data_IF_740909809999
#
_entry.id   IF_740909809999
#
_cell.length_a   1.000
_cell.length_b   1.000
_cell.length_c   1.000
_cell.angle_alpha   90.00
_cell.angle_beta   90.00
_cell.angle_gamma   90.00
#
_symmetry.space_group_name_H-M   'P 1'
#
loop_
_entity.id
_entity.type
_entity.pdbx_description
1 polymer ?
#
# COMPACT_ATOMS: atom_id res chain seq x y z
N UNK A 1 -15.93 17.79 -39.47
CA UNK A 1 -13.82 18.28 -39.23
C UNK A 1 -13.28 17.77 -38.34
N UNK A 2 -13.05 16.51 -37.58
CA UNK A 2 -11.75 15.57 -36.96
C UNK A 2 -12.11 15.84 -34.97
N UNK A 3 -13.09 15.21 -34.88
CA UNK A 3 -13.52 14.98 -33.04
C UNK A 3 -12.34 14.36 -33.22
N UNK A 4 -11.38 13.65 -33.79
CA UNK A 4 -10.21 12.85 -33.83
C UNK A 4 -9.37 13.34 -32.88
N UNK A 5 -9.05 14.65 -32.68
CA UNK A 5 -8.36 15.60 -32.69
C UNK A 5 -8.80 16.20 -31.04
N UNK A 6 -9.71 16.68 -30.93
CA UNK A 6 -10.45 17.01 -29.90
C UNK A 6 -9.89 17.04 -28.45
N UNK A 7 -9.45 17.34 -27.13
CA UNK A 7 -8.50 17.77 -25.98
C UNK A 7 -9.95 16.79 -25.60
N UNK A 8 -8.74 15.39 -24.54
CA UNK A 8 -9.48 15.00 -23.26
C UNK A 8 -9.68 15.98 -22.47
N UNK A 9 -11.20 16.06 -22.04
CA UNK A 9 -11.69 16.88 -20.47
C UNK A 9 -10.06 16.66 -19.65
N UNK A 10 -10.17 18.62 -19.24
CA UNK A 10 -9.61 18.37 -17.95
C UNK A 10 -9.91 17.10 -16.58
N UNK A 11 -8.91 17.01 -15.81
CA UNK A 11 -8.97 16.70 -14.35
C UNK A 11 -10.35 17.26 -13.82
N UNK A 12 -11.20 16.74 -13.11
CA UNK A 12 -11.95 17.58 -11.98
C UNK A 12 -12.01 18.15 -10.97
N UNK A 13 -10.13 18.44 -10.86
CA UNK A 13 -9.48 18.76 -9.19
C UNK A 13 -8.36 18.96 -10.04
N UNK A 14 -7.39 19.35 -9.52
CA UNK A 14 -5.37 19.86 -9.71
C UNK A 14 -4.89 18.26 -8.83
N UNK A 15 -5.75 16.92 -8.32
CA UNK A 15 -5.16 16.36 -7.99
C UNK A 15 -5.60 15.32 -8.83
N UNK A 16 -5.82 15.51 -10.03
CA UNK A 16 -5.74 14.41 -11.25
C UNK A 16 -5.28 15.23 -12.04
N UNK A 17 -4.14 15.96 -12.01
CA UNK A 17 -2.67 16.57 -12.65
C UNK A 17 -1.85 15.40 -12.08
N UNK A 18 -2.01 14.18 -12.67
CA UNK A 18 -0.86 12.94 -11.64
C UNK A 18 0.49 13.41 -12.59
N UNK A 19 1.80 13.25 -11.50
CA UNK A 19 3.24 13.52 -11.68
C UNK A 19 3.55 12.00 -12.05
N UNK A 20 4.68 11.72 -12.53
CA UNK A 20 5.76 10.17 -12.61
C UNK A 20 6.29 10.32 -11.50
N UNK A 21 6.16 9.30 -10.59
CA UNK A 21 6.60 8.95 -9.22
C UNK A 21 8.13 9.14 -8.75
N UNK A 22 9.20 8.53 -10.28
CA UNK A 22 10.58 8.20 -9.79
C UNK A 22 11.33 8.30 -11.20
N UNK A 23 12.57 9.26 -11.00
CA UNK A 23 13.46 8.44 -12.29
C UNK A 23 13.35 7.30 -12.58
N UNK A 24 12.78 6.30 -12.04
CA UNK A 24 13.19 5.12 -12.15
C UNK A 24 11.63 4.12 -12.03
N UNK A 25 10.68 4.43 -11.45
CA UNK A 25 9.30 4.61 -12.13
C UNK A 25 8.64 5.22 -12.03
N UNK A 26 8.14 4.82 -13.70
CA UNK A 26 7.31 5.85 -14.69
C UNK A 26 6.03 5.79 -14.46
N UNK A 27 5.03 5.20 -13.26
CA UNK A 27 3.80 5.00 -12.82
C UNK A 27 3.60 6.51 -12.00
N UNK A 28 2.43 6.84 -12.71
CA UNK A 28 1.79 8.46 -12.94
C UNK A 28 0.64 7.92 -11.37
N UNK A 29 0.87 9.02 -10.03
CA UNK A 29 0.52 9.10 -9.21
C UNK A 29 -0.08 10.62 -9.06
N UNK A 30 -1.35 10.97 -8.40
CA UNK A 30 -1.83 12.18 -8.10
C UNK A 30 -0.98 12.83 -7.05
N UNK A 31 -1.11 14.31 -6.98
CA UNK A 31 0.27 15.09 -5.82
C UNK A 31 0.61 14.75 -4.76
N UNK A 32 -0.76 13.81 -4.30
CA UNK A 32 -1.54 13.95 -2.99
C UNK A 32 -1.51 12.38 -2.86
N UNK A 33 -1.36 11.48 -2.25
CA UNK A 33 -1.19 10.17 -1.79
C UNK A 33 -2.11 9.88 -0.28
N UNK A 34 -3.41 9.43 -0.54
CA UNK A 34 -4.33 9.05 0.78
C UNK A 34 -3.81 7.86 1.54
N UNK A 35 -3.43 8.37 2.47
CA UNK A 35 -2.44 7.86 3.53
C UNK A 35 -4.16 6.69 4.41
N UNK A 36 -4.10 5.85 4.40
CA UNK A 36 -4.95 4.61 5.20
C UNK A 36 -5.31 4.11 5.99
N UNK A 37 -4.13 4.76 7.15
CA UNK A 37 -3.98 4.55 8.37
C UNK A 37 -4.86 4.82 9.38
N UNK A 38 -6.16 5.74 8.86
CA UNK A 38 -7.18 5.93 8.93
C UNK A 38 -8.51 5.49 8.72
N UNK A 39 -8.09 4.56 7.88
CA UNK A 39 -9.27 3.23 7.14
C UNK A 39 -8.97 2.15 8.48
N UNK A 40 -10.51 2.48 9.26
CA UNK A 40 -10.51 0.58 10.06
C UNK A 40 -11.03 1.82 11.44
N UNK A 41 -11.58 1.28 12.26
CA UNK A 41 -12.17 1.31 13.72
C UNK A 41 -11.24 0.49 14.80
N UNK A 42 -10.35 -0.30 14.23
CA UNK A 42 -9.99 -0.98 15.64
C UNK A 42 -8.71 0.03 16.14
N UNK A 43 -8.23 0.84 16.02
CA UNK A 43 -7.70 2.26 16.64
C UNK A 43 -9.02 3.47 17.38
N UNK A 44 -9.55 3.28 17.28
CA UNK A 44 -10.82 4.84 17.66
C UNK A 44 -10.02 5.19 18.74
N UNK A 45 -9.74 4.36 19.62
CA UNK A 45 -9.10 5.28 21.01
C UNK A 45 -8.22 5.96 20.84
N UNK A 46 -7.45 6.34 19.78
CA UNK A 46 -6.51 6.85 19.74
C UNK A 46 -6.26 7.72 18.34
N UNK A 47 -6.81 6.92 17.21
CA UNK A 47 -7.24 7.61 16.15
C UNK A 47 -8.43 8.52 15.63
N UNK A 48 -9.42 8.27 16.55
CA UNK A 48 -10.93 8.50 16.36
C UNK A 48 -11.14 7.14 15.45
N UNK A 49 -12.88 6.96 15.55
CA UNK A 49 -13.80 6.42 15.03
C UNK A 49 -13.92 6.70 13.02
N UNK A 50 -13.92 5.32 12.54
CA UNK A 50 -13.72 5.50 11.00
C UNK A 50 -14.88 3.92 10.76
N UNK A 51 -16.43 4.20 10.80
CA UNK A 51 -16.72 3.19 10.17
C UNK A 51 -16.19 2.83 8.80
N UNK A 52 -17.00 1.75 8.11
CA UNK A 52 -16.57 1.12 7.22
C UNK A 52 -17.01 1.90 5.82
N UNK A 53 -18.35 2.44 6.04
CA UNK A 53 -19.10 3.50 5.52
C UNK A 53 -19.10 4.73 4.66
N UNK A 54 -18.04 5.46 6.11
CA UNK A 54 -17.61 6.71 5.83
C UNK A 54 -16.21 6.55 4.85
N UNK A 55 -15.56 5.33 5.34
CA UNK A 55 -14.40 4.95 4.72
C UNK A 55 -14.34 5.01 3.18
N UNK A 56 -15.35 4.11 2.62
CA UNK A 56 -15.86 4.03 1.57
C UNK A 56 -16.43 5.31 1.15
N UNK A 57 -17.12 6.64 1.58
CA UNK A 57 -17.17 7.46 1.10
C UNK A 57 -15.42 8.83 0.92
N UNK A 58 -15.05 8.95 2.04
CA UNK A 58 -13.77 8.78 1.88
C UNK A 58 -12.95 8.56 0.48
N UNK A 59 -13.18 7.17 0.47
CA UNK A 59 -12.29 6.92 -0.93
C UNK A 59 -12.93 6.89 -2.46
N UNK A 60 -14.49 6.99 -2.36
CA UNK A 60 -14.90 7.72 -3.41
C UNK A 60 -14.69 9.10 -3.30
N UNK A 61 -14.66 9.59 -2.62
CA UNK A 61 -14.53 11.17 -3.19
C UNK A 61 -13.24 11.46 -3.39
N UNK A 62 -11.96 10.75 -2.82
CA UNK A 62 -10.44 10.92 -3.29
C UNK A 62 -10.59 10.58 -4.53
N UNK A 63 -11.08 9.61 -5.55
CA UNK A 63 -11.47 9.03 -6.59
C UNK A 63 -12.07 9.91 -7.33
N UNK A 64 -13.17 10.48 -7.14
CA UNK A 64 -13.66 11.20 -8.01
C UNK A 64 -13.19 12.65 -7.63
N UNK A 65 -12.30 13.36 -7.16
CA UNK A 65 -11.37 13.83 -7.31
C UNK A 65 -10.62 14.03 -8.20
N UNK A 66 -10.38 12.72 -8.39
CA UNK A 66 -9.18 12.36 -9.53
C UNK A 66 -7.74 11.62 -9.04
N UNK A 67 -7.96 11.40 -7.30
CA UNK A 67 -7.20 10.16 -7.01
C UNK A 67 -6.83 9.38 -7.50
N UNK A 68 -5.42 8.93 -7.49
CA UNK A 68 -5.11 7.49 -7.91
C UNK A 68 -4.17 6.97 -6.85
N UNK A 69 -3.68 7.08 -6.02
CA UNK A 69 -2.55 6.68 -5.65
C UNK A 69 -3.24 6.25 -3.54
N UNK A 70 -2.97 5.26 -3.55
CA UNK A 70 -3.33 5.24 -1.87
C UNK A 70 -2.00 4.16 -0.87
N UNK A 71 -1.61 4.60 0.28
CA UNK A 71 -0.77 4.17 1.21
C UNK A 71 -1.39 3.42 2.41
N UNK A 72 -1.43 2.44 2.11
CA UNK A 72 -1.65 1.59 3.80
C UNK A 72 -0.50 0.56 4.38
N UNK A 73 -0.51 -0.30 5.21
CA UNK A 73 -0.01 -1.01 5.83
C UNK A 73 -0.36 -2.45 6.30
N UNK A 74 0.45 -3.42 6.03
CA UNK A 74 -0.17 -4.73 6.69
C UNK A 74 -1.00 -4.52 8.05
N UNK A 75 -0.52 -3.72 9.00
CA UNK A 75 -0.68 -3.72 10.20
C UNK A 75 -1.61 -2.52 10.89
N UNK A 76 -2.15 -1.84 9.87
CA UNK A 76 -3.19 -0.45 10.27
C UNK A 76 -4.25 -0.85 10.29
N UNK A 77 -4.86 -0.79 11.61
CA UNK A 77 -6.28 -0.57 11.96
C UNK A 77 -6.42 -2.40 12.07
N UNK A 78 -5.40 -3.07 13.14
CA UNK A 78 -5.57 -4.41 13.09
C UNK A 78 -5.75 -5.23 11.67
N UNK A 79 -4.95 -4.53 10.70
CA UNK A 79 -5.57 -5.51 9.38
C UNK A 79 -6.60 -4.51 8.42
N UNK A 80 -7.62 -4.24 9.25
CA UNK A 80 -8.78 -3.49 8.58
C UNK A 80 -8.61 -2.56 7.37
N UNK A 81 -7.53 -1.69 7.50
CA UNK A 81 -7.17 -1.05 6.74
C UNK A 81 -6.89 -1.65 4.91
N UNK A 82 -6.27 -2.25 4.49
CA UNK A 82 -6.22 -3.22 3.65
C UNK A 82 -7.48 -4.00 3.29
N UNK A 83 -8.01 -4.50 4.30
CA UNK A 83 -9.44 -4.92 3.60
C UNK A 83 -10.71 -3.98 3.50
N UNK A 84 -10.59 -3.27 3.40
CA UNK A 84 -11.56 -2.56 3.36
C UNK A 84 -11.54 -1.86 1.88
N UNK A 85 -9.77 -1.17 2.04
CA UNK A 85 -9.80 -0.90 0.40
C UNK A 85 -9.52 -1.60 -0.28
N UNK A 86 -9.11 -3.29 -0.18
CA UNK A 86 -9.40 -4.15 -1.01
C UNK A 86 -10.87 -4.35 -1.50
N UNK A 87 -11.90 -4.38 -0.73
CA UNK A 87 -13.22 -4.79 -0.67
C UNK A 87 -14.02 -3.27 -1.22
N UNK A 88 -13.88 -2.48 -1.20
CA UNK A 88 -13.59 -0.69 -1.96
C UNK A 88 -13.09 -1.07 -3.61
N UNK A 89 -11.81 -1.48 -3.54
CA UNK A 89 -11.27 -1.32 -5.07
C UNK A 89 -12.64 -2.58 -5.82
N UNK A 90 -12.57 -3.38 -5.41
CA UNK A 90 -13.41 -4.75 -6.18
C UNK A 90 -14.96 -4.62 -6.16
N UNK A 91 -15.52 -3.49 -5.42
CA UNK A 91 -16.88 -3.72 -5.62
C UNK A 91 -16.85 -2.02 -6.86
N UNK A 92 -15.94 -1.58 -7.01
CA UNK A 92 -16.27 -0.09 -7.69
C UNK A 92 -15.36 -0.87 -9.25
N UNK A 93 -14.77 -1.62 -8.87
CA UNK A 93 -13.69 -2.39 -10.07
C UNK A 93 -13.06 -1.83 -10.81
N UNK A 94 -11.77 -0.61 -9.52
CA UNK A 94 -10.99 -0.13 -10.04
C UNK A 94 -9.76 0.09 -10.04
N UNK A 95 -9.16 -1.80 -9.87
CA UNK A 95 -7.70 -2.46 -9.68
C UNK A 95 -6.97 -1.91 -10.33
N UNK A 96 -6.91 -1.48 -11.86
CA UNK A 96 -6.51 -1.04 -12.61
C UNK A 96 -5.80 0.30 -12.73
N UNK A 97 -6.57 1.08 -11.86
CA UNK A 97 -7.10 2.43 -12.16
C UNK A 97 -6.16 2.97 -10.57
N UNK A 98 -5.91 2.27 -9.52
CA UNK A 98 -5.27 2.85 -8.55
C UNK A 98 -4.04 2.23 -8.00
N UNK A 99 -2.78 2.59 -7.98
CA UNK A 99 -1.96 2.49 -7.21
C UNK A 99 -2.25 2.91 -5.90
N UNK A 100 -1.85 1.23 -5.35
CA UNK A 100 -1.83 0.62 -4.50
C UNK A 100 -0.11 0.06 -3.73
N UNK A 101 -0.15 1.47 -2.58
CA UNK A 101 1.27 0.73 -1.81
C UNK A 101 0.70 0.57 -0.42
N UNK A 102 1.48 -0.96 -0.28
CA UNK A 102 1.33 -1.49 1.29
C UNK A 102 2.95 -1.70 1.98
N UNK A 103 2.57 -1.80 2.98
CA UNK A 103 4.36 -2.54 3.76
C UNK A 103 4.11 -3.48 4.57
N UNK A 104 5.06 -3.96 4.66
CA UNK A 104 5.59 -4.92 5.63
C UNK A 104 6.78 -4.76 7.29
N UNK A 105 6.78 -5.15 7.78
CA UNK A 105 7.77 -5.03 8.58
C UNK A 105 6.96 -5.27 10.70
N UNK A 106 5.78 -4.71 10.34
CA UNK A 106 5.04 -4.84 11.22
C UNK A 106 4.28 -5.61 12.20
N UNK A 107 4.08 -6.09 13.38
CA UNK A 107 3.72 -7.44 13.87
C UNK A 107 2.14 -7.15 13.69
N UNK A 108 1.47 -7.80 12.60
CA UNK A 108 -0.08 -7.46 12.31
C UNK A 108 -0.59 -8.54 12.47
N UNK A 109 -0.41 -9.55 13.34
CA UNK A 109 -0.67 -11.10 13.60
C UNK A 109 -0.90 -10.61 15.37
N UNK A 110 -0.01 -10.48 16.02
CA UNK A 110 -0.38 -10.01 17.47
C UNK A 110 -1.85 -10.06 18.73
N UNK A 111 -2.81 -9.35 18.03
CA UNK A 111 -3.90 -9.49 18.29
C UNK A 111 -4.83 -11.08 17.83
N UNK A 112 -4.71 -11.51 16.94
CA UNK A 112 -5.32 -12.47 16.38
C UNK A 112 -4.44 -14.02 17.13
N UNK A 113 -3.43 -13.87 17.09
CA UNK A 113 -2.19 -14.85 17.18
C UNK A 113 -1.93 -15.56 18.67
N UNK A 114 -1.82 -13.78 19.28
CA UNK A 114 -1.08 -13.65 20.38
C UNK A 114 0.27 -13.23 20.28
N UNK A 115 0.62 -12.26 21.00
CA UNK A 115 1.79 -11.53 20.79
C UNK A 115 3.29 -12.45 21.28
N UNK A 116 3.10 -13.63 22.10
CA UNK A 116 3.94 -14.96 21.83
C UNK A 116 3.99 -16.05 21.02
N UNK A 117 3.44 -16.08 20.00
CA UNK A 117 3.19 -16.57 18.88
C UNK A 117 3.36 -16.02 17.16
N UNK A 118 3.45 -14.23 17.43
CA UNK A 118 3.22 -13.92 16.28
C UNK A 118 4.57 -12.89 15.79
N UNK A 119 5.55 -13.51 16.67
CA UNK A 119 6.68 -13.31 16.51
C UNK A 119 7.65 -13.17 14.34
N UNK A 120 6.95 -14.10 14.11
CA UNK A 120 7.66 -14.70 12.47
C UNK A 120 6.55 -13.71 11.89
N UNK A 121 5.32 -12.95 12.12
CA UNK A 121 4.81 -11.99 11.45
C UNK A 121 5.17 -10.53 11.54
N UNK A 122 6.42 -10.25 12.09
CA UNK A 122 6.89 -8.99 12.39
C UNK A 122 8.33 -8.88 11.58
N UNK A 123 9.13 -8.33 11.39
CA UNK A 123 10.61 -7.89 10.90
C UNK A 123 10.55 -8.20 9.35
N UNK A 124 11.94 -8.00 8.84
CA UNK A 124 12.42 -7.87 7.96
C UNK A 124 12.86 -9.50 6.68
N UNK A 125 12.75 -9.98 7.94
CA UNK A 125 13.22 -11.24 7.18
C UNK A 125 12.16 -11.85 6.55
N UNK A 126 13.11 -12.92 5.57
CA UNK A 126 12.03 -13.88 4.42
C UNK A 126 11.03 -14.21 5.02
N UNK A 127 10.68 -14.93 5.58
CA UNK A 127 9.48 -15.20 6.46
C UNK A 127 8.54 -14.64 6.43
N UNK A 128 8.29 -13.48 7.21
CA UNK A 128 7.69 -12.38 7.55
C UNK A 128 7.29 -11.67 6.35
N UNK A 129 8.61 -11.36 5.78
CA UNK A 129 8.14 -11.23 4.08
C UNK A 129 6.57 -11.78 3.19
N UNK A 130 7.45 -12.62 3.64
CA UNK A 130 6.54 -14.13 2.52
C UNK A 130 5.39 -14.16 3.09
N UNK A 131 5.15 -14.15 4.13
CA UNK A 131 3.69 -14.57 4.85
C UNK A 131 2.78 -12.99 4.77
N UNK A 132 3.30 -11.53 5.09
CA UNK A 132 3.19 -10.50 4.89
C UNK A 132 1.91 -10.54 3.75
N UNK A 133 2.66 -10.69 2.65
CA UNK A 133 2.60 -10.16 1.20
C UNK A 133 1.74 -11.02 0.57
N UNK A 134 1.24 -12.46 1.44
CA UNK A 134 0.51 -13.43 0.84
C UNK A 134 -1.11 -12.70 1.48
N UNK A 135 -0.68 -12.23 2.75
CA UNK A 135 -1.85 -11.64 3.31
C UNK A 135 -2.03 -10.76 2.72
N UNK A 136 -1.18 -9.81 2.13
CA UNK A 136 -1.90 -8.51 2.03
C UNK A 136 -2.65 -8.44 0.38
N UNK A 137 -1.84 -9.45 -0.21
CA UNK A 137 -2.51 -9.49 -1.66
C UNK A 137 -4.17 -10.20 -1.32
N UNK A 138 -4.16 -10.99 -0.37
CA UNK A 138 -5.33 -11.18 0.03
C UNK A 138 -6.18 -10.37 0.61
N UNK A 139 -5.83 -9.62 1.42
CA UNK A 139 -6.80 -8.59 2.20
C UNK A 139 -7.25 -7.19 1.14
N UNK A 140 -6.14 -6.81 0.33
CA UNK A 140 -6.41 -5.99 -1.00
C UNK A 140 -7.61 -6.52 -2.05
N UNK A 141 -7.44 -8.30 -2.17
CA UNK A 141 -8.06 -8.60 -3.22
C UNK A 141 -7.80 -8.15 -4.57
N UNK A 142 -6.45 -8.60 -5.14
CA UNK A 142 -6.21 -8.28 -5.82
C UNK A 142 -4.45 -9.35 -5.63
N UNK A 143 -3.85 -9.92 -7.33
CA UNK A 143 -2.46 -10.71 -7.34
C UNK A 143 -1.30 -9.49 -7.58
N UNK A 144 -1.10 -8.21 -7.45
CA UNK A 144 -0.05 -7.60 -7.61
C UNK A 144 -0.09 -6.59 -6.41
N UNK A 145 0.74 -6.20 -5.90
CA UNK A 145 0.90 -4.32 -5.26
C UNK A 145 1.80 -4.23 -5.81
N UNK A 146 1.43 -2.47 -6.52
CA UNK A 146 1.99 -1.71 -7.05
C UNK A 146 3.65 -0.96 -6.28
N UNK A 147 3.33 -1.02 -5.15
CA UNK A 147 4.51 -0.65 -4.26
C UNK A 147 4.65 -1.38 -2.93
N UNK A 148 5.72 -1.82 -2.86
CA UNK A 148 6.09 -2.57 -1.52
C UNK A 148 7.34 -2.00 -0.65
N UNK A 149 6.19 -1.37 0.14
CA UNK A 149 7.49 -0.51 1.72
C UNK A 149 8.54 -1.81 2.55
N UNK A 150 9.59 -1.89 2.67
CA UNK A 150 9.98 -1.87 3.78
C UNK A 150 9.86 -0.71 5.28
N UNK A 151 8.72 -1.29 5.73
CA UNK A 151 8.50 -0.13 6.78
C UNK A 151 9.06 0.59 7.39
N UNK A 152 10.36 -0.31 7.96
CA UNK A 152 11.44 0.34 9.05
C UNK A 152 12.86 -0.60 8.86
N UNK A 153 13.32 -0.40 9.53
CA UNK A 153 14.68 -1.08 9.40
C UNK A 153 14.73 -1.85 10.50
N UNK A 154 14.62 -3.14 10.69
CA UNK A 154 14.36 -4.06 12.08
C UNK A 154 15.91 -4.52 12.78
N UNK A 155 17.17 -3.82 12.07
CA UNK A 155 18.51 -4.30 12.21
C UNK A 155 19.13 -6.38 12.47
N UNK A 156 17.72 -6.74 12.04
CA UNK A 156 17.79 -8.19 12.48
C UNK A 156 18.26 -9.06 11.01
N UNK A 157 18.21 -8.32 9.85
CA UNK A 157 18.22 -9.18 8.62
C UNK A 157 19.37 -8.39 8.11
N UNK A 158 20.34 -8.95 7.19
CA UNK A 158 21.38 -8.39 6.23
C UNK A 158 20.46 -7.88 5.21
N UNK A 159 21.00 -7.07 4.91
CA UNK A 159 20.58 -6.21 3.03
C UNK A 159 20.49 -7.30 2.52
N UNK A 160 21.44 -8.20 2.59
CA UNK A 160 21.42 -8.92 0.85
C UNK A 160 20.02 -10.27 1.36
N UNK A 161 19.65 -10.57 2.46
CA UNK A 161 18.84 -11.13 2.72
C UNK A 161 17.32 -10.65 1.84
N UNK A 162 17.31 -9.17 2.79
CA UNK A 162 16.22 -8.38 2.34
C UNK A 162 16.06 -8.12 1.22
N UNK A 163 17.54 -8.00 0.56
CA UNK A 163 16.82 -7.56 -1.06
C UNK A 163 16.97 -8.90 -1.92
N UNK A 164 17.81 -10.02 -1.48
CA UNK A 164 17.04 -11.14 -2.20
C UNK A 164 15.90 -11.48 -2.50
N UNK A 165 14.89 -11.37 -1.53
CA UNK A 165 13.63 -11.95 -0.89
C UNK A 165 12.92 -10.42 -1.60
N UNK A 166 13.22 -9.79 -1.60
CA UNK A 166 12.55 -8.47 -2.44
C UNK A 166 12.60 -8.47 -3.79
N UNK A 167 13.38 -8.92 -4.67
CA UNK A 167 13.73 -9.08 -6.05
C UNK A 167 13.03 -10.53 -6.34
N UNK A 168 13.30 -11.86 -5.30
CA UNK A 168 12.29 -12.66 -5.81
C UNK A 168 10.45 -12.42 -6.43
N UNK A 169 9.87 -11.20 -5.39
CA UNK A 169 8.60 -10.75 -4.97
C UNK A 169 8.61 -10.21 -6.64
N UNK A 170 9.36 -9.46 -7.07
CA UNK A 170 9.22 -8.29 -8.45
C UNK A 170 9.23 -9.50 -9.38
N UNK A 171 10.37 -10.35 -9.66
CA UNK A 171 10.61 -11.54 -10.27
C UNK A 171 9.33 -12.51 -10.65
N UNK A 172 8.12 -12.41 -9.73
CA UNK A 172 7.04 -13.32 -9.28
C UNK A 172 5.42 -12.21 -10.07
N UNK A 173 6.39 -10.84 -10.44
CA UNK A 173 5.18 -9.91 -11.12
C UNK A 173 3.70 -9.86 -9.29
N UNK A 174 3.99 -10.07 -8.35
CA UNK A 174 3.65 -9.84 -7.13
C UNK A 174 3.79 -8.31 -6.78
N UNK A 175 4.90 -7.72 -6.95
CA UNK A 175 5.70 -6.46 -6.59
C UNK A 175 6.10 -5.79 -7.81
N UNK A 176 5.09 -4.65 -8.33
CA UNK A 176 6.11 -3.77 -9.17
C UNK A 176 7.21 -3.07 -8.87
N UNK A 177 6.80 -2.20 -7.83
CA UNK A 177 8.04 -1.60 -7.19
C UNK A 177 8.09 -1.18 -5.97
N UNK A 178 9.43 -1.17 -5.31
CA UNK A 178 9.87 -1.75 -4.09
C UNK A 178 10.32 -0.12 -3.07
N UNK A 179 9.99 0.62 -2.21
CA UNK A 179 10.04 1.68 -0.98
C UNK A 179 10.58 0.98 -0.19
N UNK A 180 11.29 1.73 0.49
CA UNK A 180 11.51 2.07 2.41
C UNK A 180 11.41 2.95 2.55
N UNK A 181 10.89 3.27 3.74
CA UNK A 181 10.61 3.86 5.48
C UNK A 181 11.26 3.76 6.33
N UNK A 182 11.57 4.97 7.01
CA UNK A 182 11.89 4.90 8.61
C UNK A 182 13.30 3.95 8.48
N UNK A 183 14.10 4.06 7.34
CA UNK A 183 15.29 3.26 7.44
C UNK A 183 16.37 4.48 7.33
N UNK A 184 17.77 3.93 8.17
CA UNK A 184 18.68 4.93 7.81
C UNK A 184 19.04 5.33 6.40
N UNK A 185 20.05 6.12 5.95
CA UNK A 185 20.31 6.69 4.67
C UNK A 185 21.98 5.66 4.51
N UNK A 186 22.21 5.87 5.06
CA UNK A 186 23.49 4.75 4.63
C UNK A 186 22.71 3.32 4.72
N UNK A 187 21.78 2.75 5.43
CA UNK A 187 21.49 1.13 4.35
C UNK A 187 20.58 1.79 3.30
N UNK A 188 20.18 2.69 2.56
CA UNK A 188 19.52 3.17 1.82
C UNK A 188 20.66 3.29 0.54
N UNK A 189 21.70 3.70 0.41
CA UNK A 189 22.40 3.84 -0.26
C UNK A 189 23.44 2.94 -0.39
N UNK A 190 23.83 1.61 0.27
CA UNK A 190 24.19 0.84 0.33
C UNK A 190 24.98 0.02 -1.13
#
# INVERSE_FOLDING_TARGET
MNDLFKPLPEPPTELGRLRVLSKTAGIRVSPLILGGASIGDAWSGFMGSMNKEQAFELLDAFYEAGGNCIDTANSYQNEESEIWIGEWMKSRKLRDQIVIATKFTGDYKKYEVGGGKSANYCGNHKHSLHVSVRDSLRKLQTDWIDILYVHWWDYMSSIEEVMDSLHILVQQGKVLYLGVSDTPAWVVSA
#
